data_IF_025003731167
#
_entry.id   IF_025003731167
#
_cell.length_a   1.000
_cell.length_b   1.000
_cell.length_c   1.000
_cell.angle_alpha   90.00
_cell.angle_beta   90.00
_cell.angle_gamma   90.00
#
_symmetry.space_group_name_H-M   'P 1'
#
loop_
_entity.id
_entity.type
_entity.pdbx_description
1 polymer ?
#
# COMPACT_ATOMS: atom_id res chain seq x y z
N UNK A 1 15.38 -15.18 -11.19
CA UNK A 1 16.41 -14.52 -10.18
C UNK A 1 16.15 -14.46 -8.33
N UNK A 2 17.02 -14.85 -7.27
CA UNK A 2 16.68 -14.69 -5.84
C UNK A 2 16.37 -16.89 -6.42
N UNK A 3 16.01 -17.52 -7.32
CA UNK A 3 15.78 -19.09 -7.15
C UNK A 3 16.50 -19.44 -8.65
N UNK A 4 17.19 -18.77 -8.87
CA UNK A 4 17.87 -19.66 -10.18
C UNK A 4 18.79 -20.01 -9.93
N UNK A 5 19.71 -21.14 -10.35
CA UNK A 5 20.42 -21.91 -9.67
C UNK A 5 21.84 -20.80 -9.60
N UNK A 6 21.78 -20.07 -11.59
CA UNK A 6 23.16 -19.43 -11.57
C UNK A 6 23.24 -17.96 -10.72
N UNK A 7 22.03 -17.60 -9.98
CA UNK A 7 22.09 -16.29 -9.53
C UNK A 7 20.91 -16.53 -8.07
N UNK A 8 21.49 -17.59 -7.74
CA UNK A 8 20.30 -18.01 -6.32
C UNK A 8 21.21 -16.92 -5.22
N UNK A 9 20.21 -16.11 -4.45
CA UNK A 9 20.13 -15.61 -3.72
C UNK A 9 20.15 -16.27 -1.89
N UNK A 10 21.04 -16.92 -1.22
CA UNK A 10 20.68 -17.74 -0.18
C UNK A 10 20.04 -16.61 1.20
N UNK A 11 20.02 -15.78 0.96
CA UNK A 11 19.23 -15.32 2.18
C UNK A 11 17.35 -15.03 1.60
N UNK A 12 17.06 -15.55 0.23
CA UNK A 12 15.49 -15.59 0.05
C UNK A 12 15.40 -17.42 -0.21
N UNK A 13 16.64 -17.74 -1.35
CA UNK A 13 16.16 -19.25 -1.51
C UNK A 13 16.21 -20.02 -0.70
N UNK A 14 16.87 -20.07 0.47
CA UNK A 14 16.77 -21.20 1.69
C UNK A 14 16.06 -20.66 2.59
N UNK A 15 15.33 -20.02 2.88
CA UNK A 15 14.12 -19.47 3.41
C UNK A 15 12.56 -20.11 3.28
N UNK A 16 12.55 -20.04 1.82
CA UNK A 16 11.04 -20.11 1.04
C UNK A 16 11.13 -20.77 -0.19
N UNK A 17 11.39 -21.62 -0.63
CA UNK A 17 10.89 -21.91 -2.55
C UNK A 17 9.72 -21.23 -3.27
N UNK A 18 10.64 -21.03 -4.35
CA UNK A 18 9.80 -20.03 -5.37
C UNK A 18 8.57 -20.24 -5.42
N UNK A 19 7.60 -21.14 -5.92
CA UNK A 19 6.47 -22.15 -5.86
C UNK A 19 5.62 -21.57 -4.51
N UNK A 20 6.55 -21.76 -3.34
CA UNK A 20 5.64 -21.62 -2.13
C UNK A 20 5.39 -20.07 -2.30
N UNK A 21 6.61 -19.16 -2.13
CA UNK A 21 6.13 -17.74 -2.28
C UNK A 21 5.42 -17.45 -3.59
N UNK A 22 5.25 -18.05 -4.79
CA UNK A 22 3.95 -17.26 -5.17
C UNK A 22 2.80 -18.02 -4.78
N UNK A 23 2.67 -18.70 -4.53
CA UNK A 23 1.25 -19.33 -3.99
C UNK A 23 1.06 -18.66 -2.74
N UNK A 24 1.77 -18.16 -1.77
CA UNK A 24 1.33 -17.43 -0.59
C UNK A 24 1.03 -15.94 -1.42
N UNK A 25 2.00 -15.22 -1.97
CA UNK A 25 1.40 -14.15 -2.95
C UNK A 25 -0.10 -14.08 -3.78
N UNK A 26 0.06 -15.01 -4.44
CA UNK A 26 -1.75 -15.25 -5.00
C UNK A 26 -2.58 -15.25 -3.95
N UNK A 27 -2.50 -16.11 -3.07
CA UNK A 27 -3.65 -15.90 -2.56
C UNK A 27 -3.94 -15.14 -1.02
N UNK A 28 -2.79 -14.05 -0.44
CA UNK A 28 -2.56 -13.70 0.12
C UNK A 28 -4.21 -12.35 0.50
N UNK A 29 -4.92 -12.77 1.04
CA UNK A 29 -6.13 -12.36 1.75
C UNK A 29 -6.13 -11.56 3.00
N UNK A 30 -6.66 -10.74 3.27
CA UNK A 30 -6.70 -9.87 4.66
C UNK A 30 -8.30 -9.74 5.06
N UNK A 31 -9.07 -9.83 4.01
CA UNK A 31 -10.56 -9.99 4.52
C UNK A 31 -11.27 -10.92 4.22
N UNK A 32 -12.70 -11.93 4.49
CA UNK A 32 -13.22 -12.72 4.18
C UNK A 32 -13.91 -12.21 3.07
N UNK A 33 -13.78 -12.33 1.69
CA UNK A 33 -13.91 -11.89 0.04
C UNK A 33 -15.30 -12.68 -0.08
N UNK A 34 -15.79 -13.51 0.77
CA UNK A 34 -17.14 -14.25 0.63
C UNK A 34 -18.15 -13.79 1.34
N UNK A 35 -18.01 -12.78 2.31
CA UNK A 35 -18.60 -12.12 2.66
C UNK A 35 -19.89 -11.07 1.76
N UNK A 36 -20.91 -10.36 2.04
CA UNK A 36 -21.53 -9.46 1.82
C UNK A 36 -21.35 -8.55 1.61
N UNK A 37 -20.86 -7.54 1.18
CA UNK A 37 -20.31 -5.64 1.17
C UNK A 37 -21.23 -5.17 1.59
N UNK A 38 -21.25 -5.07 2.76
CA UNK A 38 -21.99 -3.53 3.23
C UNK A 38 -21.75 -2.19 2.76
N UNK A 39 -20.61 -2.15 2.27
CA UNK A 39 -19.66 -0.71 2.22
C UNK A 39 -19.64 -0.59 0.81
N UNK A 40 -19.63 0.86 0.81
CA UNK A 40 -19.02 1.58 -0.63
C UNK A 40 -17.72 1.78 -0.80
N UNK A 41 -17.07 1.54 0.65
CA UNK A 41 -15.80 1.67 0.35
C UNK A 41 -14.71 0.87 -0.21
N UNK A 42 -14.30 1.59 -1.48
CA UNK A 42 -13.64 0.73 -2.20
C UNK A 42 -12.02 0.34 -2.26
N UNK A 43 -11.27 0.58 -0.69
CA UNK A 43 -10.60 -0.18 -0.49
C UNK A 43 -10.83 -1.21 0.59
N UNK A 44 -11.92 -1.50 0.84
CA UNK A 44 -12.29 -2.75 1.72
C UNK A 44 -11.39 -3.59 2.30
N UNK A 45 -11.10 -4.80 1.13
CA UNK A 45 -9.86 -5.70 0.65
C UNK A 45 -8.66 -5.57 1.38
N UNK A 46 -8.03 -3.92 1.52
CA UNK A 46 -7.35 -3.97 2.29
C UNK A 46 -7.43 -2.89 3.74
N UNK A 47 -8.34 -2.45 3.86
CA UNK A 47 -9.08 -1.46 4.97
C UNK A 47 -7.98 -1.92 6.31
N UNK A 48 -8.42 -3.55 6.71
CA UNK A 48 -8.05 -3.77 8.32
C UNK A 48 -6.32 -3.47 8.13
N UNK A 49 -5.78 -3.98 7.18
CA UNK A 49 -3.77 -3.29 6.95
C UNK A 49 -3.68 -1.50 6.95
N UNK A 50 -4.50 -0.85 6.52
CA UNK A 50 -5.06 0.74 6.49
C UNK A 50 -5.22 1.12 7.58
N UNK A 51 -6.30 0.46 8.53
CA UNK A 51 -6.14 1.07 9.82
C UNK A 51 -5.28 0.66 10.64
N UNK A 52 -4.65 -0.60 10.85
CA UNK A 52 -3.55 -0.99 11.77
C UNK A 52 -2.37 -0.10 11.31
N UNK A 53 -1.84 0.25 10.16
CA UNK A 53 -0.81 0.98 10.19
C UNK A 53 -1.41 2.42 10.43
N UNK A 54 -2.20 3.11 9.93
CA UNK A 54 -2.42 4.37 10.89
C UNK A 54 -3.20 4.77 11.99
N UNK A 55 -3.43 3.69 12.96
CA UNK A 55 -3.05 3.52 14.53
C UNK A 55 -1.90 3.52 14.77
N UNK A 56 -0.76 3.29 14.20
CA UNK A 56 0.56 2.96 14.40
C UNK A 56 1.24 4.51 14.15
N UNK A 57 0.47 5.10 13.18
CA UNK A 57 1.38 6.33 12.50
C UNK A 57 1.09 7.75 13.73
N UNK A 58 -0.87 7.07 14.25
CA UNK A 58 -1.74 8.46 15.00
C UNK A 58 -0.65 8.48 16.10
N UNK A 59 -0.42 7.28 16.54
CA UNK A 59 0.03 7.17 18.19
C UNK A 59 1.37 8.17 18.55
N UNK A 60 2.09 8.89 17.36
CA UNK A 60 3.25 9.40 17.61
C UNK A 60 3.17 11.21 17.57
N UNK A 61 3.89 11.65 18.42
CA UNK A 61 3.50 13.00 18.68
C UNK A 61 5.03 13.22 18.26
N UNK A 62 4.97 14.91 17.19
CA UNK A 62 5.65 15.13 16.63
C UNK A 62 5.99 17.08 16.71
N UNK A 63 6.78 17.79 17.07
CA UNK A 63 6.84 19.17 16.32
C UNK A 63 7.28 19.41 15.62
N UNK A 64 7.47 19.25 14.06
CA UNK A 64 7.24 19.07 12.54
C UNK A 64 6.61 18.62 11.96
N UNK A 65 5.79 19.36 11.22
CA UNK A 65 4.96 18.33 9.72
C UNK A 65 5.01 18.97 8.41
N UNK A 66 5.04 18.44 7.25
CA UNK A 66 4.97 18.74 5.81
C UNK A 66 4.05 17.65 5.52
N UNK A 67 2.72 18.11 4.46
CA UNK A 67 2.09 17.20 3.84
C UNK A 67 2.46 17.16 2.19
N UNK A 68 2.28 16.28 1.30
CA UNK A 68 2.97 16.03 0.30
C UNK A 68 2.41 14.77 -0.46
N UNK A 69 1.62 14.94 -1.61
CA UNK A 69 1.49 13.68 -2.62
C UNK A 69 2.44 12.59 -2.60
N UNK A 70 2.40 11.21 -2.12
CA UNK A 70 2.76 10.62 -2.65
C UNK A 70 2.31 9.65 -3.66
N UNK A 71 3.21 9.42 -4.87
CA UNK A 71 2.17 8.26 -5.96
C UNK A 71 2.55 6.59 -5.35
N UNK A 72 2.10 5.74 -4.87
CA UNK A 72 2.40 3.89 -4.88
C UNK A 72 2.27 3.59 -6.54
N UNK A 73 2.99 3.22 -7.10
CA UNK A 73 3.04 2.75 -8.68
C UNK A 73 2.49 1.90 -8.63
N UNK A 74 1.43 1.37 -9.62
CA UNK A 74 0.57 0.57 -9.45
C UNK A 74 -0.52 0.40 -11.11
N UNK A 75 0.41 -0.59 -12.11
CA UNK A 75 -0.67 -0.49 -13.00
C UNK A 75 -1.23 -1.38 -13.63
N UNK A 76 -1.96 -2.26 -12.43
CA UNK A 76 -3.27 -3.13 -12.70
C UNK A 76 -4.36 -2.58 -12.74
N UNK A 77 -5.34 -3.40 -12.62
CA UNK A 77 -6.92 -3.28 -12.68
C UNK A 77 -6.99 -2.47 -11.02
N UNK A 78 -7.44 -1.19 -11.08
CA UNK A 78 -7.83 -0.69 -9.78
C UNK A 78 -8.99 0.29 -10.00
N UNK A 79 -9.91 0.53 -9.35
CA UNK A 79 -11.01 1.89 -9.60
C UNK A 79 -10.41 3.38 -9.01
N UNK A 80 -9.38 3.14 -7.81
CA UNK A 80 -8.96 4.43 -7.32
C UNK A 80 -7.57 4.85 -7.99
N UNK A 81 -7.12 4.15 -9.19
CA UNK A 81 -5.97 4.55 -9.66
C UNK A 81 -6.43 6.04 -10.62
N UNK A 82 -5.03 6.44 -9.93
CA UNK A 82 -4.96 8.36 -10.67
C UNK A 82 -3.53 7.58 -11.70
N UNK A 83 -3.38 9.07 -12.39
CA UNK A 83 -2.85 9.73 -13.37
C UNK A 83 -1.99 10.62 -12.95
N UNK A 84 -1.20 10.91 -12.49
CA UNK A 84 -0.65 12.01 -12.03
C UNK A 84 0.44 12.66 -12.87
N UNK A 85 0.16 13.63 -14.00
CA UNK A 85 1.50 14.65 -14.94
C UNK A 85 2.20 15.21 -14.43
N UNK A 86 3.73 14.84 -14.76
CA UNK A 86 4.48 15.51 -14.07
C UNK A 86 5.21 14.48 -13.24
N UNK A 87 4.91 13.55 -12.68
CA UNK A 87 5.52 12.82 -11.66
C UNK A 87 6.23 11.69 -12.43
N UNK A 88 7.87 11.04 -12.44
CA UNK A 88 8.57 10.11 -12.66
C UNK A 88 7.15 8.77 -12.83
N UNK A 89 6.66 8.24 -11.79
CA UNK A 89 6.04 7.16 -12.14
C UNK A 89 4.33 7.89 -12.14
N UNK A 90 3.65 8.37 -13.00
CA UNK A 90 2.75 9.52 -13.36
C UNK A 90 1.63 8.26 -12.89
N UNK A 91 1.54 6.54 -13.15
CA UNK A 91 0.53 5.67 -12.52
C UNK A 91 0.65 5.24 -11.52
N UNK A 92 -0.48 5.43 -10.93
CA UNK A 92 -0.53 4.04 -9.61
C UNK A 92 -1.41 4.79 -8.47
N UNK A 93 -1.55 4.56 -7.58
CA UNK A 93 -2.25 5.14 -6.17
C UNK A 93 -1.63 5.78 -5.69
N UNK A 94 -2.80 7.97 -5.72
CA UNK A 94 -2.05 8.71 -5.07
C UNK A 94 -2.93 8.42 -3.28
N UNK A 95 -1.53 8.84 -2.66
CA UNK A 95 -1.41 8.44 -1.60
C UNK A 95 -1.04 10.60 -1.07
N UNK A 96 -2.15 10.75 0.16
CA UNK A 96 -1.77 12.45 1.13
C UNK A 96 -1.03 11.78 2.44
N UNK A 97 0.20 12.02 2.22
CA UNK A 97 0.96 11.85 3.52
C UNK A 97 1.47 12.31 4.71
N UNK A 98 1.08 12.74 5.67
CA UNK A 98 1.33 13.68 6.59
C UNK A 98 3.04 13.16 7.49
N UNK A 99 4.08 13.96 6.95
CA UNK A 99 5.34 13.49 7.70
C UNK A 99 6.24 14.31 8.42
N UNK A 100 6.82 14.10 9.45
CA UNK A 100 8.03 14.40 9.69
C UNK A 100 9.35 14.92 9.07
N UNK A 101 10.11 16.48 9.17
CA UNK A 101 11.05 16.56 8.63
C UNK A 101 12.32 15.65 8.68
N UNK A 102 12.49 14.27 9.22
CA UNK A 102 13.09 13.26 8.92
C UNK A 102 12.24 11.96 7.73
N UNK A 103 11.41 12.38 7.48
CA UNK A 103 10.69 11.37 6.69
C UNK A 103 9.56 10.45 7.07
N UNK A 104 9.57 10.25 8.46
CA UNK A 104 8.57 9.68 8.91
C UNK A 104 7.48 9.85 8.91
N UNK A 105 6.69 9.09 8.44
CA UNK A 105 5.06 8.95 8.10
C UNK A 105 4.19 8.82 9.68
N UNK A 106 3.01 10.30 9.74
CA UNK A 106 2.29 10.78 10.87
C UNK A 106 0.97 10.57 10.51
N UNK A 107 0.65 10.50 9.28
CA UNK A 107 -0.71 10.32 9.18
C UNK A 107 -1.22 10.08 7.49
N UNK A 108 -1.62 9.35 7.17
CA UNK A 108 -2.13 9.20 5.22
C UNK A 108 -2.94 9.17 4.89
N UNK A 109 -3.89 9.31 3.91
CA UNK A 109 -5.43 9.46 3.13
C UNK A 109 -4.75 8.85 1.65
N UNK A 110 -5.54 7.38 1.01
CA UNK A 110 -5.17 7.18 -0.41
C UNK A 110 -6.33 7.95 -0.84
N UNK A 111 -5.90 8.16 -2.24
CA UNK A 111 -7.28 9.30 -2.59
C UNK A 111 -8.35 8.38 -3.56
N UNK A 112 -9.68 8.03 -2.72
CA UNK A 112 -10.46 7.60 -3.76
C UNK A 112 -11.36 8.83 -4.50
N UNK A 113 -11.39 8.37 -5.20
CA UNK A 113 -12.87 9.39 -6.45
C UNK A 113 -13.73 8.85 -5.52
N UNK A 114 -14.38 10.46 -4.95
CA UNK A 114 -15.96 10.53 -4.62
C UNK A 114 -15.98 11.00 -3.37
N UNK A 115 -15.00 10.59 -2.34
CA UNK A 115 -15.38 11.15 -1.01
C UNK A 115 -14.54 12.70 -0.59
N UNK A 116 -15.66 13.20 -0.58
CA UNK A 116 -15.11 14.56 -0.20
C UNK A 116 -14.26 14.27 1.49
N UNK A 117 -13.47 15.44 1.62
CA UNK A 117 -12.55 15.51 2.64
C UNK A 117 -13.43 16.23 3.27
N UNK A 118 -13.69 14.99 4.66
CA UNK A 118 -14.23 15.90 5.81
C UNK A 118 -13.34 16.60 6.40
#
# INVERSE_FOLDING_TARGET
>A
MYWESEFQYPPVADIISRDRFLALRKNFHIVEVNRPLENENKLWKVQPILDAFKEVCLARDHNTYSIDEQMIPFTGRCPVRQFVKNKPRPVGLKNFVLCTSAGLVLDFEIYTKGQQLG
#
